data_IF_279392416052
#
_entry.id   IF_279392416052
#
_cell.length_a   1.000
_cell.length_b   1.000
_cell.length_c   1.000
_cell.angle_alpha   90.00
_cell.angle_beta   90.00
_cell.angle_gamma   90.00
#
_symmetry.space_group_name_H-M   'P 1'
#
loop_
_entity.id
_entity.type
_entity.pdbx_description
1 polymer ?
#
# COMPACT_ATOMS: atom_id res chain seq x y z
N UNK A 1 14.36 7.83 -4.18
CA UNK A 1 13.99 6.53 -4.33
C UNK A 1 13.22 5.64 -3.60
N UNK A 2 12.53 4.76 -3.35
CA UNK A 2 11.99 3.94 -2.59
C UNK A 2 12.48 2.82 -2.33
N UNK A 3 12.30 2.06 -1.33
CA UNK A 3 12.89 0.79 -0.80
C UNK A 3 11.96 -0.30 -0.58
N UNK A 4 11.10 -1.09 -1.19
CA UNK A 4 10.00 -2.14 -1.11
C UNK A 4 10.79 -3.12 -0.60
N UNK A 5 10.24 -3.43 0.87
CA UNK A 5 10.23 -5.16 0.57
C UNK A 5 8.72 -5.91 0.91
N UNK A 6 8.79 -7.28 -0.19
CA UNK A 6 7.59 -7.71 -0.55
C UNK A 6 7.56 -8.76 -0.10
N UNK A 7 6.57 -9.32 0.27
CA UNK A 7 6.53 -11.01 0.51
C UNK A 7 5.62 -11.46 -0.59
N UNK A 8 6.00 -12.34 -0.97
CA UNK A 8 5.19 -13.51 -1.73
C UNK A 8 5.35 -15.11 -1.52
N UNK A 9 4.22 -15.56 -1.75
CA UNK A 9 4.45 -17.19 -1.45
C UNK A 9 3.14 -17.69 -2.27
N UNK A 10 2.66 -19.12 -1.84
CA UNK A 10 1.92 -19.83 -2.78
C UNK A 10 0.89 -19.03 -2.95
N UNK A 11 0.06 -18.64 -3.95
CA UNK A 11 -1.46 -17.57 -3.72
C UNK A 11 -1.53 -16.66 -2.83
N UNK A 12 -0.49 -16.18 -2.63
CA UNK A 12 -0.54 -14.78 -2.13
C UNK A 12 1.00 -14.05 -2.49
N UNK A 13 -0.18 -12.69 -2.91
CA UNK A 13 1.29 -11.80 -3.29
C UNK A 13 0.81 -10.60 -2.54
N UNK A 14 1.75 -9.85 -2.22
CA UNK A 14 1.81 -8.26 -1.40
C UNK A 14 2.02 -8.76 0.02
N UNK A 15 2.28 -7.17 0.62
CA UNK A 15 2.72 -7.37 2.14
C UNK A 15 4.02 -6.73 1.89
N UNK A 16 4.50 -6.35 3.28
CA UNK A 16 5.69 -5.90 4.01
C UNK A 16 5.99 -6.73 5.05
N UNK A 17 7.53 -6.29 5.43
CA UNK A 17 7.87 -7.16 7.00
C UNK A 17 6.68 -6.22 8.12
N UNK A 18 6.43 -7.59 9.06
CA UNK A 18 5.34 -7.47 9.95
C UNK A 18 5.99 -6.22 10.93
N UNK A 19 4.89 -5.85 11.30
CA UNK A 19 5.81 -4.90 12.86
C UNK A 19 6.59 -5.36 13.20
N UNK A 20 7.50 -4.86 14.42
CA UNK A 20 7.97 -3.31 14.38
C UNK A 20 8.66 -2.91 12.61
N UNK A 21 8.71 -4.05 11.66
CA UNK A 21 9.58 -3.43 10.72
C UNK A 21 8.78 -2.88 9.75
N UNK A 22 7.95 -3.06 9.47
CA UNK A 22 6.78 -2.53 8.53
C UNK A 22 7.89 -1.53 7.52
N UNK A 23 8.01 -0.74 8.04
CA UNK A 23 8.43 0.71 7.65
C UNK A 23 9.85 0.50 7.05
N UNK A 24 10.87 -0.61 7.12
CA UNK A 24 12.25 -0.37 7.18
C UNK A 24 12.71 0.23 5.84
N UNK A 25 11.86 0.00 5.09
CA UNK A 25 12.38 0.14 3.60
C UNK A 25 12.29 1.60 2.70
N UNK A 26 11.35 2.14 4.14
CA UNK A 26 11.13 4.13 4.17
C UNK A 26 12.24 4.42 4.86
N UNK A 27 12.83 4.05 5.91
CA UNK A 27 13.80 4.24 6.98
C UNK A 27 15.10 4.14 6.12
N UNK A 28 15.31 3.34 5.40
CA UNK A 28 16.73 3.07 4.68
C UNK A 28 16.54 3.94 3.36
N UNK A 29 15.58 4.43 2.87
CA UNK A 29 15.27 4.85 1.54
C UNK A 29 15.88 6.52 2.16
N UNK A 30 15.30 6.98 3.21
CA UNK A 30 15.74 8.53 4.02
C UNK A 30 16.84 8.93 4.62
N UNK A 31 17.48 7.44 4.55
CA UNK A 31 19.12 7.41 5.50
C UNK A 31 19.69 7.29 4.44
N UNK A 32 19.60 6.77 3.56
CA UNK A 32 20.33 7.33 1.96
C UNK A 32 20.14 8.16 1.51
N UNK A 33 18.99 8.92 1.29
CA UNK A 33 18.81 10.40 0.86
C UNK A 33 19.59 11.25 1.73
N UNK A 34 19.30 11.59 3.06
CA UNK A 34 19.99 12.09 4.23
C UNK A 34 22.28 11.68 4.08
N UNK A 35 22.14 10.94 4.01
CA UNK A 35 23.47 10.67 3.41
C UNK A 35 24.06 10.68 2.15
N UNK A 36 23.27 11.38 1.19
CA UNK A 36 23.33 11.39 -0.50
C UNK A 36 24.21 9.81 -1.02
N UNK A 37 23.21 9.24 -1.23
CA UNK A 37 23.66 7.99 -1.45
C UNK A 37 22.22 7.76 -2.74
N UNK A 38 22.85 8.13 -4.33
CA UNK A 38 21.63 7.99 -5.19
C UNK A 38 21.80 6.82 -6.23
N UNK A 39 20.54 6.10 -6.17
CA UNK A 39 20.32 5.13 -7.37
C UNK A 39 20.28 5.63 -8.60
N UNK A 40 20.84 5.19 -9.78
CA UNK A 40 20.34 5.62 -11.23
C UNK A 40 18.56 4.96 -11.24
N UNK A 41 18.28 4.49 -9.96
CA UNK A 41 16.32 3.85 -10.40
C UNK A 41 15.95 4.74 -9.06
N UNK A 42 14.21 4.75 -9.49
CA UNK A 42 13.57 5.94 -8.62
C UNK A 42 12.75 4.45 -7.46
N UNK A 43 12.96 2.86 -7.83
CA UNK A 43 12.47 2.39 -6.81
C UNK A 43 13.47 0.75 -6.75
N UNK A 44 13.64 0.10 -5.74
CA UNK A 44 14.23 -1.01 -5.63
C UNK A 44 13.65 -2.13 -4.39
N UNK A 45 13.27 -3.65 -5.29
CA UNK A 45 12.07 -4.17 -4.19
C UNK A 45 13.34 -5.16 -4.05
N UNK A 46 13.19 -5.51 -2.96
CA UNK A 46 13.52 -7.05 -2.45
C UNK A 46 12.23 -8.08 -1.76
N UNK A 47 11.96 -8.70 -2.89
CA UNK A 47 10.44 -9.67 -2.94
C UNK A 47 11.90 -10.74 -2.04
N UNK A 48 10.60 -11.49 -1.00
CA UNK A 48 11.23 -12.35 0.01
C UNK A 48 9.69 -13.42 -0.34
N UNK A 49 10.27 -14.45 -1.28
CA UNK A 49 9.81 -15.27 -1.68
C UNK A 49 9.93 -16.62 -0.51
N UNK A 50 8.76 -16.53 0.17
CA UNK A 50 8.14 -17.74 1.11
C UNK A 50 7.90 -18.81 0.52
N UNK A 51 8.56 -19.73 0.91
CA UNK A 51 8.64 -21.61 0.70
C UNK A 51 7.32 -21.85 1.27
N UNK A 52 6.16 -22.49 0.44
CA UNK A 52 5.03 -22.74 0.77
C UNK A 52 5.27 -24.77 0.21
N UNK A 53 5.12 -25.38 0.95
CA UNK A 53 4.45 -26.85 1.05
C UNK A 53 3.09 -27.08 1.09
N UNK A 54 2.57 -25.97 0.62
CA UNK A 54 0.71 -26.08 0.29
C UNK A 54 0.46 -26.74 -1.24
N UNK A 55 1.34 -25.86 -2.15
CA UNK A 55 0.59 -26.78 -3.31
C UNK A 55 0.94 -28.32 -3.81
N UNK A 56 0.27 -29.34 -4.43
CA UNK A 56 -0.11 -30.17 -4.64
C UNK A 56 0.26 -31.21 -6.04
N UNK A 57 0.78 -32.51 -6.30
CA UNK A 57 1.19 -32.32 -7.20
C UNK A 57 1.78 -31.89 -8.49
N UNK A 58 1.05 -30.82 -9.53
CA UNK A 58 2.25 -30.49 -10.71
C UNK A 58 2.05 -29.46 -10.29
N UNK A 59 1.04 -28.93 -9.81
CA UNK A 59 1.45 -27.26 -8.65
C UNK A 59 2.81 -27.52 -7.72
N UNK A 60 3.01 -28.23 -6.97
CA UNK A 60 4.38 -27.97 -6.47
C UNK A 60 4.94 -28.53 -6.95
N UNK A 61 5.12 -29.17 -8.37
CA UNK A 61 6.31 -29.23 -9.32
C UNK A 61 7.02 -27.97 -10.03
N UNK A 62 5.49 -27.10 -10.45
CA UNK A 62 6.07 -26.16 -10.91
C UNK A 62 6.86 -25.14 -9.73
N UNK A 63 5.73 -25.18 -9.16
CA UNK A 63 6.32 -24.50 -7.58
C UNK A 63 7.90 -24.18 -7.41
N UNK A 64 8.16 -25.77 -6.91
CA UNK A 64 9.53 -26.03 -6.33
C UNK A 64 10.62 -25.58 -7.62
N UNK A 65 10.50 -26.26 -8.90
CA UNK A 65 11.10 -25.73 -9.87
C UNK A 65 11.18 -24.20 -10.18
N UNK A 66 10.34 -23.10 -9.85
CA UNK A 66 10.38 -21.83 -9.74
C UNK A 66 11.51 -21.39 -8.73
N UNK A 67 10.94 -22.22 -7.41
CA UNK A 67 11.66 -21.81 -6.26
C UNK A 67 12.95 -22.10 -5.90
N UNK A 68 13.37 -23.20 -6.65
CA UNK A 68 15.13 -23.64 -6.79
C UNK A 68 15.81 -22.34 -8.00
N UNK A 69 14.72 -21.56 -8.55
CA UNK A 69 15.49 -21.05 -9.84
C UNK A 69 16.12 -18.99 -8.75
N UNK A 70 15.42 -19.09 -7.00
CA UNK A 70 15.81 -18.07 -7.10
C UNK A 70 17.81 -18.41 -6.06
N UNK A 71 18.44 -17.00 -5.78
CA UNK A 71 17.65 -15.84 -6.24
C UNK A 71 17.78 -15.28 -7.83
N UNK A 72 16.81 -14.34 -8.09
CA UNK A 72 16.49 -13.78 -9.46
C UNK A 72 16.58 -12.13 -9.17
N UNK A 73 17.21 -11.83 -10.18
CA UNK A 73 17.43 -10.46 -10.24
C UNK A 73 16.69 -9.95 -11.35
N UNK A 74 15.97 -8.87 -11.33
CA UNK A 74 15.91 -7.95 -12.48
C UNK A 74 15.96 -6.69 -12.51
N UNK A 75 16.16 -5.59 -13.77
CA UNK A 75 16.41 -4.27 -14.14
C UNK A 75 15.73 -3.36 -15.24
N UNK A 76 14.53 -3.07 -14.26
CA UNK A 76 13.65 -2.03 -15.91
C UNK A 76 14.53 -0.81 -15.86
N UNK A 77 13.74 0.05 -16.63
CA UNK A 77 14.11 1.33 -16.34
C UNK A 77 14.37 2.60 -15.32
N UNK A 78 12.70 2.04 -14.34
CA UNK A 78 12.68 3.06 -13.26
C UNK A 78 12.90 1.96 -12.23
N UNK A 79 13.21 0.16 -12.09
CA UNK A 79 13.18 -0.23 -11.57
C UNK A 79 13.89 -1.09 -10.86
N UNK A 80 14.40 -1.64 -10.01
CA UNK A 80 15.32 -2.71 -9.81
C UNK A 80 14.87 -3.71 -8.75
N UNK A 81 14.36 -4.94 -8.77
CA UNK A 81 13.90 -6.16 -8.26
C UNK A 81 14.54 -6.95 -7.97
N UNK A 82 15.21 -7.48 -6.88
CA UNK A 82 16.24 -8.96 -6.36
C UNK A 82 14.59 -10.14 -5.44
N UNK A 83 14.82 -10.90 -5.93
CA UNK A 83 13.99 -12.36 -5.45
C UNK A 83 14.66 -13.53 -4.59
N UNK A 84 14.64 -12.82 -3.52
CA UNK A 84 15.36 -14.09 -2.17
C UNK A 84 14.31 -14.76 -1.37
N UNK A 85 15.08 -15.91 -1.66
CA UNK A 85 14.07 -17.38 -1.20
C UNK A 85 14.49 -17.17 0.16
N UNK A 86 13.32 -17.73 0.96
CA UNK A 86 13.59 -17.64 2.64
C UNK A 86 12.09 -18.82 2.98
N UNK A 87 13.10 -19.40 3.94
CA UNK A 87 12.21 -20.53 4.73
C UNK A 87 11.25 -20.09 5.23
N UNK A 88 11.37 -19.11 6.64
CA UNK A 88 10.17 -18.68 7.21
C UNK A 88 10.24 -17.05 7.44
N UNK A 89 9.48 -16.43 8.01
CA UNK A 89 8.89 -15.28 8.47
C UNK A 89 10.43 -14.64 9.46
N UNK A 90 10.74 -13.54 8.90
CA UNK A 90 11.68 -12.74 9.77
C UNK A 90 11.36 -12.41 11.63
N UNK A 91 12.17 -12.61 12.33
CA UNK A 91 11.62 -12.46 14.12
C UNK A 91 12.36 -11.70 14.60
N UNK A 92 13.69 -11.14 14.15
CA UNK A 92 14.58 -10.16 14.85
C UNK A 92 15.36 -9.44 13.69
N UNK A 93 15.65 -8.05 14.38
CA UNK A 93 16.29 -7.28 13.41
C UNK A 93 17.51 -8.01 12.92
N UNK A 94 18.24 -8.63 13.14
CA UNK A 94 19.39 -9.42 12.63
C UNK A 94 19.23 -10.56 11.06
N UNK A 95 17.91 -11.28 11.93
CA UNK A 95 17.07 -11.12 10.29
C UNK A 95 16.94 -11.02 9.27
N UNK A 96 16.51 -9.88 9.73
CA UNK A 96 16.01 -8.51 8.53
C UNK A 96 16.84 -8.14 7.97
N UNK A 97 18.11 -7.42 8.73
CA UNK A 97 19.46 -7.10 8.19
C UNK A 97 20.35 -8.06 7.21
N UNK A 98 20.13 -9.28 8.17
CA UNK A 98 20.73 -10.10 6.71
C UNK A 98 20.02 -10.46 5.60
N UNK A 99 18.68 -10.33 5.66
CA UNK A 99 18.02 -10.33 4.12
C UNK A 99 18.37 -9.12 3.27
N UNK A 100 18.52 -8.09 3.92
CA UNK A 100 18.53 -6.38 3.52
C UNK A 100 20.34 -6.68 2.69
N UNK A 101 21.50 -7.43 3.06
CA UNK A 101 22.14 -7.88 3.17
C UNK A 101 22.65 -8.13 2.07
N UNK A 102 21.91 -8.67 2.12
CA UNK A 102 21.89 -10.24 0.57
C UNK A 102 20.87 -9.87 -0.37
N UNK A 103 20.12 -8.86 -0.35
CA UNK A 103 19.76 -8.08 -1.34
C UNK A 103 20.75 -7.27 -1.87
N UNK A 104 21.21 -6.40 -1.27
CA UNK A 104 22.21 -5.70 -1.34
C UNK A 104 23.21 -6.14 -2.29
N UNK A 105 23.88 -6.81 -1.92
CA UNK A 105 25.06 -7.89 -2.35
C UNK A 105 24.82 -8.47 -3.78
N UNK A 106 23.72 -8.65 -3.94
CA UNK A 106 23.51 -8.91 -5.33
C UNK A 106 23.22 -7.76 -6.38
N UNK A 107 22.28 -6.69 -5.83
CA UNK A 107 22.74 -5.47 -6.01
C UNK A 107 23.61 -4.93 -7.30
N UNK A 108 24.51 -5.03 -5.63
CA UNK A 108 26.31 -4.86 -6.05
C UNK A 108 26.68 -5.37 -7.31
N UNK A 109 26.91 -7.05 -7.12
CA UNK A 109 27.14 -7.92 -8.09
C UNK A 109 26.43 -7.55 -9.65
N UNK A 110 25.70 -6.82 -9.65
CA UNK A 110 25.26 -6.66 -11.00
C UNK A 110 25.29 -4.89 -11.34
N UNK A 111 26.13 -4.27 -10.33
CA UNK A 111 26.36 -3.21 -10.66
C UNK A 111 26.34 -2.72 -12.62
N UNK A 112 26.30 -2.04 -12.95
CA UNK A 112 26.93 -1.68 -14.14
C UNK A 112 28.18 -0.34 -14.52
N UNK A 113 28.81 -0.14 -14.96
CA UNK A 113 30.10 1.17 -15.16
C UNK A 113 29.15 2.08 -15.05
N UNK A 114 27.90 2.49 -15.58
CA UNK A 114 27.13 3.70 -15.47
C UNK A 114 26.66 4.27 -14.25
N UNK A 115 26.54 3.14 -13.36
CA UNK A 115 25.86 2.92 -12.10
C UNK A 115 26.60 4.05 -10.98
N UNK A 116 26.55 5.24 -10.80
CA UNK A 116 27.26 6.23 -10.18
C UNK A 116 27.03 6.14 -8.54
N UNK A 117 26.36 5.01 -8.02
CA UNK A 117 26.27 5.13 -6.68
C UNK A 117 27.43 4.43 -5.96
N UNK A 118 27.97 4.83 -4.79
CA UNK A 118 29.08 4.10 -3.74
C UNK A 118 28.64 2.86 -2.55
N UNK A 119 29.19 1.78 -3.49
CA UNK A 119 28.77 0.28 -2.82
C UNK A 119 29.13 0.52 -1.22
N UNK A 120 30.65 0.66 -1.18
CA UNK A 120 30.97 1.18 0.31
C UNK A 120 30.17 1.91 1.15
N UNK A 121 29.87 3.11 0.31
CA UNK A 121 29.21 4.17 1.16
C UNK A 121 27.55 3.47 1.31
N UNK A 122 27.00 2.81 0.42
CA UNK A 122 25.58 2.00 0.88
C UNK A 122 26.00 0.89 1.91
N UNK A 123 27.24 0.20 2.00
CA UNK A 123 27.43 -0.83 3.17
C UNK A 123 27.67 -0.02 4.58
N UNK A 124 28.51 0.98 4.66
CA UNK A 124 28.58 1.34 5.75
C UNK A 124 27.58 2.71 6.13
N UNK A 125 26.54 3.00 5.36
CA UNK A 125 25.28 3.78 5.61
C UNK A 125 24.63 2.51 6.27
N UNK A 126 24.17 1.61 5.65
CA UNK A 126 23.30 0.10 6.30
C UNK A 126 23.77 -0.42 7.85
N UNK A 127 25.31 -0.38 7.66
CA UNK A 127 25.97 -1.11 8.74
C UNK A 127 25.71 -0.03 10.10
N UNK A 128 25.62 1.53 9.89
CA UNK A 128 25.66 2.03 10.80
C UNK A 128 24.23 2.17 11.25
N UNK A 129 23.47 2.38 10.30
CA UNK A 129 21.72 2.36 10.54
C UNK A 129 20.95 0.89 11.46
N UNK A 130 21.29 -0.21 11.03
CA UNK A 130 21.65 -1.28 11.74
C UNK A 130 21.91 -1.23 13.51
N UNK A 131 23.27 -0.54 13.42
CA UNK A 131 23.75 -0.31 15.03
C UNK A 131 23.10 0.35 15.74
N UNK A 132 22.26 1.35 15.00
CA UNK A 132 21.45 2.40 15.52
C UNK A 132 20.49 1.45 16.13
N UNK A 133 19.25 0.89 15.27
CA UNK A 133 17.90 0.56 15.03
C UNK A 133 18.45 -0.69 16.29
N UNK A 134 19.57 -1.52 16.40
CA UNK A 134 19.73 -2.05 17.95
C UNK A 134 19.30 -1.78 19.07
N UNK A 135 19.55 -0.03 19.07
CA UNK A 135 19.58 0.65 20.39
C UNK A 135 18.50 1.64 20.81
N UNK A 136 17.05 1.24 19.13
CA UNK A 136 16.03 1.90 19.25
C UNK A 136 14.94 1.23 19.46
N UNK A 137 14.61 2.06 20.07
CA UNK A 137 12.56 1.50 20.21
C UNK A 137 11.70 1.23 19.18
N UNK A 138 11.87 -0.05 18.66
CA UNK A 138 11.59 0.08 17.19
C UNK A 138 10.32 -0.11 16.85
N UNK A 139 9.41 -0.25 18.27
CA UNK A 139 7.77 -0.04 18.08
C UNK A 139 7.41 1.31 18.06
N UNK A 140 8.44 2.01 19.06
CA UNK A 140 7.62 3.60 18.91
C UNK A 140 8.43 4.14 17.43
N UNK A 141 9.33 3.47 17.00
CA UNK A 141 9.45 4.53 15.59
C UNK A 141 8.87 3.62 14.60
N UNK A 142 8.16 2.82 14.48
CA UNK A 142 7.22 2.35 13.64
C UNK A 142 5.88 2.56 13.72
N UNK A 143 5.51 3.72 15.15
CA UNK A 143 4.23 4.23 15.41
C UNK A 143 4.67 6.08 14.43
N UNK A 144 5.52 6.01 14.54
CA UNK A 144 6.40 7.17 14.34
C UNK A 144 6.22 7.06 12.93
N UNK A 145 6.88 6.41 12.19
CA UNK A 145 6.76 5.83 10.61
C UNK A 145 5.42 6.18 10.28
N UNK A 146 4.22 5.36 10.65
CA UNK A 146 2.87 5.00 10.02
C UNK A 146 2.20 6.62 10.71
N UNK A 147 2.18 7.54 11.44
CA UNK A 147 1.79 8.50 11.85
C UNK A 147 2.17 9.33 10.67
N UNK A 148 3.54 9.77 10.23
CA UNK A 148 4.23 10.70 9.45
C UNK A 148 3.76 10.32 8.01
N UNK A 149 3.66 9.09 8.01
CA UNK A 149 2.96 8.45 6.21
C UNK A 149 1.60 8.51 6.08
N UNK A 150 0.83 8.37 7.21
CA UNK A 150 -0.55 8.72 7.78
C UNK A 150 -0.86 10.58 6.98
N UNK A 151 -0.08 11.44 7.64
CA UNK A 151 -0.13 12.56 7.31
C UNK A 151 0.19 13.01 5.96
N UNK A 152 1.52 12.65 5.60
CA UNK A 152 1.67 12.75 4.09
C UNK A 152 0.82 12.50 3.31
N UNK A 153 0.00 11.37 3.40
CA UNK A 153 -1.13 10.73 2.43
C UNK A 153 -2.43 11.71 2.77
N UNK A 154 -2.43 12.17 4.00
CA UNK A 154 -3.85 12.93 4.01
C UNK A 154 -3.17 14.60 3.36
N UNK A 155 -2.56 14.77 3.38
CA UNK A 155 -2.07 16.47 3.01
C UNK A 155 -2.05 16.16 1.12
N UNK A 156 -1.78 14.90 0.33
CA UNK A 156 -1.35 14.66 -0.99
C UNK A 156 -3.16 14.76 -1.42
N UNK A 157 -4.06 14.25 -0.52
CA UNK A 157 -4.73 13.61 -0.63
C UNK A 157 -6.02 15.15 -0.74
N UNK A 158 -5.52 16.05 -0.02
CA UNK A 158 -6.60 17.20 0.44
C UNK A 158 -6.04 18.10 -0.67
N UNK A 159 -4.73 17.90 -1.45
CA UNK A 159 -3.92 18.84 -2.52
C UNK A 159 -4.59 18.51 -3.72
N UNK A 160 -5.11 17.17 -3.80
CA UNK A 160 -5.42 15.98 -4.89
C UNK A 160 -7.06 16.79 -5.18
N UNK A 161 -7.80 16.93 -4.15
CA UNK A 161 -9.02 17.52 -3.62
C UNK A 161 -9.02 18.99 -4.19
N UNK A 162 -8.47 19.52 -3.59
CA UNK A 162 -8.56 21.26 -4.20
C UNK A 162 -7.81 21.62 -5.30
N UNK A 163 -7.04 20.77 -6.02
CA UNK A 163 -6.65 21.03 -7.35
C UNK A 163 -8.27 20.30 -8.18
N UNK A 164 -8.76 19.52 -8.07
CA UNK A 164 -10.05 18.86 -8.36
C UNK A 164 -11.66 20.03 -8.27
N UNK A 165 -11.58 20.89 -6.90
CA UNK A 165 -12.30 21.46 -6.88
C UNK A 165 -12.02 23.13 -7.98
N UNK A 166 -10.71 22.97 -8.13
CA UNK A 166 -10.39 24.70 -8.73
C UNK A 166 -10.29 23.81 -10.60
N UNK A 167 -10.53 22.78 -10.86
CA UNK A 167 -9.84 21.95 -12.27
C UNK A 167 -12.14 22.73 -13.02
N UNK A 168 -11.80 23.75 -13.83
CA UNK A 168 -12.70 23.88 -14.65
C UNK A 168 -12.61 22.98 -15.98
N UNK A 169 -13.44 22.02 -15.71
CA UNK A 169 -13.55 20.75 -16.78
C UNK A 169 -15.10 20.29 -17.13
N UNK A 170 -15.61 20.30 -18.44
CA UNK A 170 -16.72 20.21 -18.71
C UNK A 170 -17.33 18.78 -18.06
N UNK A 171 -18.31 18.52 -17.86
CA UNK A 171 -19.31 17.24 -17.46
C UNK A 171 -19.73 16.97 -18.36
N UNK A 172 -19.49 16.29 -19.47
CA UNK A 172 -19.57 15.50 -20.80
C UNK A 172 -19.96 13.94 -20.39
N UNK A 173 -20.06 13.29 -19.69
CA UNK A 173 -19.34 11.37 -19.51
C UNK A 173 -21.49 11.25 -18.61
N UNK A 174 -21.90 10.85 -19.14
CA UNK A 174 -23.28 9.94 -18.40
C UNK A 174 -22.64 9.16 -17.14
N UNK A 175 -23.54 8.97 -15.85
CA UNK A 175 -22.89 8.31 -15.09
C UNK A 175 -23.30 6.69 -15.05
N UNK A 176 -22.60 5.80 -15.08
CA UNK A 176 -22.90 4.38 -15.61
C UNK A 176 -22.82 3.87 -14.20
N UNK A 177 -22.27 3.80 -13.05
CA UNK A 177 -21.74 3.13 -12.03
C UNK A 177 -21.54 3.89 -10.64
N UNK A 178 -21.91 3.66 -9.40
CA UNK A 178 -22.15 4.30 -8.37
C UNK A 178 -21.88 3.18 -6.93
N UNK A 179 -20.45 3.33 -6.34
CA UNK A 179 -20.59 2.78 -5.29
C UNK A 179 -19.79 3.17 -3.84
N UNK A 180 -20.69 2.55 -2.51
CA UNK A 180 -19.55 2.90 -1.81
C UNK A 180 -18.68 1.75 -1.52
N UNK A 181 -18.00 2.28 -0.75
CA UNK A 181 -16.72 1.86 0.17
C UNK A 181 -16.33 2.35 1.38
N UNK A 182 -16.55 1.17 2.14
CA UNK A 182 -16.46 1.93 3.78
C UNK A 182 -15.32 1.15 4.82
N UNK A 183 -14.80 2.26 4.97
CA UNK A 183 -13.99 2.28 5.95
C UNK A 183 -13.84 2.72 7.43
N UNK A 184 -14.74 1.61 8.02
CA UNK A 184 -15.47 1.51 9.55
C UNK A 184 -14.01 0.73 10.14
N UNK A 185 -13.59 1.15 11.28
CA UNK A 185 -12.98 0.30 11.99
C UNK A 185 -13.99 -0.96 12.73
N UNK A 186 -13.67 -2.16 12.65
CA UNK A 186 -14.14 -3.26 13.51
C UNK A 186 -15.67 -3.75 12.59
N UNK A 187 -15.89 -2.94 11.64
CA UNK A 187 -17.51 -3.24 11.29
C UNK A 187 -16.99 -3.31 9.14
N UNK A 188 -16.22 -2.71 8.90
CA UNK A 188 -15.99 -2.79 7.52
C UNK A 188 -16.77 -2.74 6.43
N UNK A 189 -17.19 -3.45 5.72
CA UNK A 189 -18.48 -3.87 4.51
C UNK A 189 -19.99 -3.74 5.78
N UNK A 190 -19.87 -4.25 6.42
CA UNK A 190 -21.18 -4.50 7.05
C UNK A 190 -22.29 -4.02 7.72
N UNK A 191 -21.44 -1.96 7.52
CA UNK A 191 -22.67 -1.65 7.76
C UNK A 191 -23.82 -1.24 7.36
N UNK A 192 -23.99 -1.40 5.65
CA UNK A 192 -24.72 -1.61 4.67
C UNK A 192 -25.40 -2.88 4.41
N UNK A 193 -24.14 -3.83 4.10
CA UNK A 193 -24.82 -4.99 3.67
C UNK A 193 -26.11 -5.87 4.09
N UNK A 194 -26.92 -6.48 3.58
CA UNK A 194 -27.00 -6.98 1.65
C UNK A 194 -27.52 -5.30 1.08
N UNK A 195 -27.80 -4.51 1.89
CA UNK A 195 -29.33 -3.19 0.56
C UNK A 195 -28.04 -2.37 0.29
N UNK A 196 -26.85 -2.20 0.56
CA UNK A 196 -25.50 -1.51 -0.21
C UNK A 196 -26.18 -0.82 -1.67
N UNK A 197 -25.88 -2.51 -2.31
CA UNK A 197 -25.96 -2.16 -3.91
C UNK A 197 -27.53 -1.51 -4.09
N UNK A 198 -28.70 -1.94 -3.45
CA UNK A 198 -29.93 -1.18 -3.69
C UNK A 198 -30.01 0.14 -3.38
N UNK A 199 -29.34 0.59 -2.38
CA UNK A 199 -29.46 2.08 -2.02
C UNK A 199 -28.74 2.78 -3.30
N UNK A 200 -27.07 2.54 -3.75
CA UNK A 200 -26.76 2.73 -4.95
C UNK A 200 -27.30 2.93 -6.05
N UNK A 201 -28.13 1.73 -6.30
CA UNK A 201 -28.51 1.85 -7.58
C UNK A 201 -29.83 2.54 -7.45
N UNK A 202 -30.93 3.04 -6.57
CA UNK A 202 -31.80 4.17 -6.08
C UNK A 202 -31.12 5.35 -6.40
N UNK A 203 -29.76 6.06 -5.96
CA UNK A 203 -29.15 7.06 -5.98
C UNK A 203 -28.90 6.79 -7.46
N UNK A 204 -28.65 5.99 -8.15
CA UNK A 204 -28.01 6.06 -9.48
C UNK A 204 -29.11 6.35 -10.12
N UNK A 205 -30.05 5.65 -10.73
CA UNK A 205 -31.33 5.98 -11.13
C UNK A 205 -32.04 7.27 -10.75
N UNK A 206 -31.89 7.89 -9.93
CA UNK A 206 -32.22 9.48 -9.46
C UNK A 206 -31.58 9.88 -10.36
N UNK A 207 -29.91 10.01 -10.60
CA UNK A 207 -28.84 10.63 -10.84
C UNK A 207 -28.97 10.61 -11.98
N UNK A 208 -29.42 9.74 -13.01
CA UNK A 208 -29.73 9.19 -14.44
C UNK A 208 -30.97 10.02 -15.00
N UNK A 209 -31.97 10.28 -14.35
CA UNK A 209 -33.21 11.02 -14.73
C UNK A 209 -33.09 12.11 -14.50
N UNK A 210 -31.82 12.96 -13.69
CA UNK A 210 -31.59 13.91 -13.95
C UNK A 210 -30.51 14.84 -14.69
N UNK A 211 -30.44 13.58 -15.62
CA UNK A 211 -29.29 13.69 -16.73
C UNK A 211 -27.91 13.90 -16.16
N UNK A 212 -27.41 13.48 -15.08
CA UNK A 212 -26.29 14.07 -14.29
C UNK A 212 -24.85 13.44 -15.06
N UNK A 213 -23.93 14.54 -15.20
CA UNK A 213 -22.90 14.01 -16.04
C UNK A 213 -21.53 14.45 -15.21
N UNK A 214 -20.57 13.46 -15.70
CA UNK A 214 -19.24 13.48 -14.92
C UNK A 214 -18.45 14.22 -16.05
N UNK A 215 -16.78 14.55 -15.60
CA UNK A 215 -16.71 14.87 -16.35
C UNK A 215 -15.87 14.05 -17.53
N UNK A 216 -14.51 13.50 -17.03
CA UNK A 216 -13.64 12.40 -17.64
C UNK A 216 -13.98 11.51 -17.30
N UNK A 217 -14.64 10.86 -16.47
CA UNK A 217 -15.28 9.11 -15.87
C UNK A 217 -16.95 9.18 -16.20
N UNK A 218 -16.93 7.56 -15.59
CA UNK A 218 -18.04 6.94 -15.70
C UNK A 218 -18.73 6.07 -14.60
N UNK A 219 -17.49 6.37 -13.44
CA UNK A 219 -18.22 5.28 -12.53
C UNK A 219 -17.68 6.19 -11.38
N UNK A 220 -18.73 6.67 -10.27
CA UNK A 220 -18.72 7.37 -8.53
C UNK A 220 -18.47 6.52 -7.71
N UNK A 221 -17.30 6.28 -7.48
CA UNK A 221 -17.14 5.89 -6.23
C UNK A 221 -16.93 6.55 -5.08
N UNK A 222 -17.67 6.28 -3.90
CA UNK A 222 -17.83 7.33 -2.62
C UNK A 222 -16.94 6.70 -1.22
N UNK A 223 -15.61 6.64 -0.91
CA UNK A 223 -15.43 6.59 0.56
C UNK A 223 -16.38 6.88 1.34
N UNK A 224 -17.12 6.22 2.43
CA UNK A 224 -17.55 6.23 3.72
C UNK A 224 -17.08 6.41 4.88
N UNK A 225 -16.80 6.88 5.50
CA UNK A 225 -16.01 6.33 7.08
C UNK A 225 -16.64 7.26 8.09
N UNK A 226 -16.30 7.10 9.30
CA UNK A 226 -16.91 7.71 10.16
C UNK A 226 -16.32 9.57 10.74
N UNK A 227 -15.40 9.52 9.47
CA UNK A 227 -14.53 10.93 9.58
C UNK A 227 -14.31 11.37 8.07
N UNK A 228 -14.05 12.35 8.21
CA UNK A 228 -13.55 13.69 7.00
C UNK A 228 -12.12 13.32 6.49
N UNK A 229 -11.10 12.96 7.53
CA UNK A 229 -10.10 12.94 7.52
C UNK A 229 -10.13 11.21 7.36
N UNK A 230 -10.65 10.05 7.64
CA UNK A 230 -10.59 8.87 7.38
C UNK A 230 -10.62 8.44 6.11
N UNK A 231 -11.95 9.10 5.63
CA UNK A 231 -12.45 9.15 3.77
C UNK A 231 -11.60 9.74 2.95
N UNK A 232 -11.11 10.73 3.41
CA UNK A 232 -10.21 11.21 2.96
C UNK A 232 -8.64 10.65 2.21
N UNK A 233 -8.63 9.92 3.68
CA UNK A 233 -7.10 9.18 3.45
C UNK A 233 -7.38 7.77 2.46
N UNK A 234 -8.77 7.35 1.92
CA UNK A 234 -8.65 5.86 2.18
C UNK A 234 -9.00 6.29 0.25
N UNK A 235 -9.01 7.85 -0.09
CA UNK A 235 -9.75 8.04 -1.52
C UNK A 235 -8.41 8.07 -2.06
N UNK A 236 -7.84 6.57 -2.70
CA UNK A 236 -6.63 6.41 -3.64
C UNK A 236 -7.58 6.53 -5.36
N UNK A 237 -6.56 7.23 -5.68
CA UNK A 237 -7.03 7.53 -7.07
C UNK A 237 -6.25 5.85 -8.20
N UNK A 238 -6.62 5.71 -8.68
CA UNK A 238 -6.62 4.69 -9.88
C UNK A 238 -7.06 5.43 -11.08
N UNK A 239 -6.00 5.48 -11.69
CA UNK A 239 -6.15 6.44 -13.34
C UNK A 239 -7.02 6.17 -14.11
N UNK A 240 -7.90 4.75 -13.99
CA UNK A 240 -9.07 4.44 -15.37
C UNK A 240 -10.12 3.90 -14.24
N UNK A 241 -10.54 4.08 -12.70
CA UNK A 241 -11.18 3.91 -11.87
C UNK A 241 -11.66 5.09 -10.84
N UNK A 242 -12.66 5.62 -11.15
CA UNK A 242 -12.72 7.04 -10.13
C UNK A 242 -13.21 6.61 -9.00
N UNK A 243 -12.80 6.56 -7.75
CA UNK A 243 -13.01 7.01 -6.12
C UNK A 243 -12.74 8.67 -6.16
N UNK A 244 -13.96 9.47 -5.63
CA UNK A 244 -13.82 10.86 -6.15
C UNK A 244 -15.10 11.00 -4.91
N UNK A 245 -15.89 10.43 -4.35
CA UNK A 245 -17.08 10.72 -3.31
C UNK A 245 -16.00 11.12 -1.83
N UNK A 246 -16.68 11.51 -1.05
CA UNK A 246 -16.62 11.68 0.56
C UNK A 246 -17.77 11.44 0.75
N UNK A 247 -18.39 10.53 1.90
CA UNK A 247 -19.46 10.77 2.70
C UNK A 247 -19.04 10.22 4.14
N UNK A 248 -19.27 11.10 4.94
CA UNK A 248 -19.28 11.15 6.72
C UNK A 248 -20.41 10.65 7.43
N UNK A 249 -20.49 9.44 7.91
CA UNK A 249 -21.33 8.50 9.15
C UNK A 249 -21.20 9.49 10.10
N UNK A 250 -21.54 10.68 10.72
CA UNK A 250 -21.62 11.15 12.23
C UNK A 250 -21.81 10.43 13.15
N UNK A 251 -22.97 9.13 12.77
CA UNK A 251 -23.24 8.63 13.88
C UNK A 251 -22.73 7.15 14.05
N UNK A 252 -22.17 7.30 13.15
CA UNK A 252 -21.30 5.67 13.38
C UNK A 252 -20.46 5.22 15.14
N UNK A 253 -20.34 6.21 15.54
CA UNK A 253 -19.40 6.36 16.89
C UNK A 253 -20.43 5.55 17.68
N UNK A 254 -21.30 6.36 17.64
CA UNK A 254 -22.56 5.61 18.34
C UNK A 254 -22.97 4.69 18.38
N UNK A 255 -23.20 3.73 16.79
CA UNK A 255 -23.53 2.39 15.74
C UNK A 255 -23.25 1.72 17.28
N UNK A 256 -21.83 0.93 17.41
CA UNK A 256 -21.15 0.56 18.54
C UNK A 256 -22.17 -0.24 19.78
N UNK A 257 -22.37 1.00 20.15
CA UNK A 257 -23.07 1.09 21.28
C UNK A 257 -24.74 1.27 21.01
N UNK A 258 -25.01 1.03 20.19
CA UNK A 258 -26.82 0.81 19.79
C UNK A 258 -27.11 -0.66 19.85
N UNK A 259 -28.41 -1.04 20.93
CA UNK A 259 -28.57 -2.05 20.88
C UNK A 259 -29.10 -2.81 19.63
N UNK A 260 -29.17 -4.35 19.46
CA UNK A 260 -29.13 -5.14 18.05
C UNK A 260 -30.74 -4.50 17.36
N UNK A 261 -31.55 -4.00 17.93
CA UNK A 261 -32.57 -3.70 17.87
C UNK A 261 -32.92 -2.43 16.92
N UNK A 262 -31.93 -1.69 17.46
CA UNK A 262 -31.60 0.03 17.56
C UNK A 262 -30.74 0.07 15.98
N UNK A 263 -30.00 -1.40 15.83
CA UNK A 263 -29.13 -1.59 14.45
C UNK A 263 -29.68 -2.12 13.32
N UNK A 264 -30.84 -2.58 13.73
CA UNK A 264 -32.33 -3.11 12.84
C UNK A 264 -33.15 -2.44 12.49
N UNK A 265 -32.87 -0.67 12.84
CA UNK A 265 -33.52 -0.04 12.11
C UNK A 265 -32.52 0.88 11.23
N UNK A 266 -31.59 1.18 11.22
CA UNK A 266 -30.74 1.37 10.68
C UNK A 266 -30.48 0.42 8.90
N UNK A 267 -30.19 -0.87 9.14
CA UNK A 267 -30.62 -1.26 8.19
C UNK A 267 -32.00 -0.84 7.09
#
# INVERSE_FOLDING_TARGET
>A
MQIYFIKSGFNSYGGTFNEPFRYLGNIISDRFRTEGVEFPFKEIEIILALFSNKPKGKDKEIYNDWFNKLPRFYRGKNILSVTLPVFANEKSLEDIFQLIYRGFELIFAKKKKDDLYDIEKVKQVLSLLEIELQNTDLRKLNEEYESLLYQEALTRRTEDRKERENRSVENKKAIRDLRFYYHFENIGYRYFDPYDSEICDKILNKLRDRKFKLPDYTHLYIQVSDSFENSLYNTVRNENCYVCGIAVLKDYKDYQKKKEEEKKRIE
#
